data_IF_548026077319
#
_entry.id   IF_548026077319
#
_cell.length_a   1.000
_cell.length_b   1.000
_cell.length_c   1.000
_cell.angle_alpha   90.00
_cell.angle_beta   90.00
_cell.angle_gamma   90.00
#
_symmetry.space_group_name_H-M   'P 1'
#
loop_
_entity.id
_entity.type
_entity.pdbx_description
1 polymer ?
#
# COMPACT_ATOMS: atom_id res chain seq x y z
N UNK A 1 -9.95 20.46 10.80
CA UNK A 1 -9.56 19.86 10.99
C UNK A 1 -8.62 19.64 10.91
N UNK A 2 -7.22 20.08 11.24
CA UNK A 2 -5.81 20.01 10.95
C UNK A 2 -5.32 18.52 10.20
N UNK A 3 -4.96 18.03 9.33
CA UNK A 3 -4.65 16.70 8.84
C UNK A 3 -3.53 16.72 8.29
N UNK A 4 -3.00 15.33 8.74
CA UNK A 4 -1.57 14.84 7.84
C UNK A 4 -0.38 15.91 8.51
N UNK A 5 0.66 14.88 8.05
CA UNK A 5 2.26 15.20 8.32
C UNK A 5 2.66 15.59 7.05
N UNK A 6 2.87 16.69 6.66
CA UNK A 6 3.76 17.19 5.71
C UNK A 6 5.10 17.45 5.68
N UNK A 7 5.86 16.97 4.26
CA UNK A 7 7.51 17.12 4.27
C UNK A 7 7.38 17.72 3.14
N UNK A 8 8.08 19.36 3.26
CA UNK A 8 8.88 20.05 2.20
C UNK A 8 9.95 19.87 2.10
N UNK A 9 10.53 19.76 0.13
CA UNK A 9 11.97 19.90 0.26
C UNK A 9 11.76 21.06 -1.21
N UNK A 10 12.92 21.81 -0.69
CA UNK A 10 12.95 22.98 -2.18
C UNK A 10 14.41 23.88 -1.10
N UNK A 11 15.25 23.76 -2.13
CA UNK A 11 16.91 24.19 -1.84
C UNK A 11 16.81 26.00 -1.67
N UNK A 12 15.47 26.58 -2.21
CA UNK A 12 15.42 27.94 -1.51
C UNK A 12 13.96 28.15 -0.33
N UNK A 13 15.26 28.64 0.73
CA UNK A 13 14.35 28.83 1.92
C UNK A 13 13.18 29.95 1.64
N UNK A 14 13.37 31.20 0.88
CA UNK A 14 11.92 31.83 0.58
C UNK A 14 10.63 30.94 0.18
N UNK A 15 10.80 30.27 -0.70
CA UNK A 15 9.94 29.37 -0.83
C UNK A 15 9.57 28.05 0.32
N UNK A 16 10.50 27.82 0.70
CA UNK A 16 9.82 27.09 2.55
C UNK A 16 9.56 27.76 3.51
N UNK A 17 9.60 28.84 3.41
CA UNK A 17 9.01 30.07 4.57
C UNK A 17 7.87 30.26 4.04
N UNK A 18 7.59 30.81 2.66
CA UNK A 18 6.52 30.90 2.23
C UNK A 18 5.37 30.14 2.47
N UNK A 19 5.46 28.50 1.83
CA UNK A 19 4.59 27.27 2.30
C UNK A 19 4.83 26.77 3.56
N UNK A 20 5.48 27.16 4.38
CA UNK A 20 5.31 26.76 5.77
C UNK A 20 4.25 27.41 5.56
N UNK A 21 4.80 28.76 6.48
CA UNK A 21 3.58 30.27 6.66
C UNK A 21 2.09 29.86 6.08
N UNK A 22 2.24 29.55 4.98
CA UNK A 22 0.96 29.02 4.22
C UNK A 22 0.11 27.84 4.80
N UNK A 23 0.82 26.95 5.04
CA UNK A 23 0.27 25.57 4.85
C UNK A 23 0.03 24.93 6.63
N UNK A 24 0.97 25.96 7.40
CA UNK A 24 0.70 25.67 8.81
C UNK A 24 -0.03 25.43 9.31
N UNK A 25 -1.29 26.41 9.44
CA UNK A 25 -2.72 26.14 9.94
C UNK A 25 -3.73 25.26 9.01
N UNK A 26 -3.39 24.34 8.65
CA UNK A 26 -4.37 23.43 7.55
C UNK A 26 -3.53 22.26 7.76
N UNK A 27 -2.71 22.01 8.43
CA UNK A 27 -1.85 20.63 8.92
C UNK A 27 -1.34 20.25 10.03
N UNK A 28 -1.47 18.86 10.39
CA UNK A 28 -1.47 18.59 11.82
C UNK A 28 0.12 18.83 12.07
N UNK A 29 1.32 18.12 10.96
CA UNK A 29 2.84 18.72 11.21
C UNK A 29 3.15 18.90 9.75
N UNK A 30 4.00 20.16 9.90
CA UNK A 30 4.85 20.35 8.91
C UNK A 30 6.46 20.27 9.37
N UNK A 31 7.47 19.86 8.12
CA UNK A 31 8.69 19.63 8.21
C UNK A 31 9.10 19.98 6.61
N UNK A 32 10.41 21.28 6.95
CA UNK A 32 10.85 22.06 5.60
C UNK A 32 12.43 21.52 6.01
N UNK A 33 12.64 21.05 4.76
CA UNK A 33 14.20 21.36 4.26
C UNK A 33 15.01 21.81 2.72
N UNK A 34 16.18 22.45 3.08
CA UNK A 34 16.77 22.50 2.17
C UNK A 34 17.99 21.15 1.40
N UNK A 35 17.84 20.52 2.37
CA UNK A 35 18.83 19.44 2.35
C UNK A 35 18.16 17.85 1.62
N UNK A 36 17.98 18.15 0.11
CA UNK A 36 17.14 15.74 -0.21
C UNK A 36 17.70 15.17 0.34
N UNK A 37 19.21 15.42 0.76
CA UNK A 37 19.95 13.99 1.12
C UNK A 37 19.22 13.32 2.21
N UNK A 38 18.45 14.18 3.10
CA UNK A 38 17.75 14.09 4.57
C UNK A 38 16.33 13.15 4.19
N UNK A 39 16.03 13.23 3.31
CA UNK A 39 14.61 12.33 3.13
C UNK A 39 14.64 11.20 3.18
N UNK A 40 15.37 10.28 3.29
CA UNK A 40 15.23 8.90 3.90
C UNK A 40 15.09 9.07 5.76
N UNK A 41 15.59 9.99 5.90
CA UNK A 41 15.56 10.33 7.92
C UNK A 41 14.58 10.94 7.74
N UNK A 42 13.68 11.20 7.21
CA UNK A 42 12.77 11.80 7.46
C UNK A 42 11.30 10.72 7.07
N UNK A 43 11.88 10.36 6.50
CA UNK A 43 10.98 8.98 5.65
C UNK A 43 10.83 7.99 6.59
N UNK A 44 11.83 7.91 7.84
CA UNK A 44 11.86 6.76 8.70
C UNK A 44 11.59 7.56 9.77
N UNK A 45 12.05 8.77 10.31
CA UNK A 45 11.46 9.14 11.35
C UNK A 45 10.21 10.41 11.79
N UNK A 46 10.23 11.02 10.54
CA UNK A 46 8.79 11.67 10.90
C UNK A 46 7.08 10.80 10.35
N UNK A 47 7.52 10.21 8.96
CA UNK A 47 7.22 9.40 8.29
C UNK A 47 5.64 10.08 7.78
N UNK A 48 6.13 11.17 6.50
CA UNK A 48 5.06 11.86 5.82
C UNK A 48 3.88 11.30 4.94
N UNK A 49 2.88 11.92 5.18
CA UNK A 49 1.34 11.44 4.85
C UNK A 49 1.69 12.23 3.35
N UNK A 50 2.01 13.50 3.03
CA UNK A 50 2.69 13.86 1.61
C UNK A 50 3.90 14.15 1.59
N UNK A 51 4.49 14.56 0.38
CA UNK A 51 5.58 15.10 -0.03
C UNK A 51 5.86 16.02 -1.08
N UNK A 52 6.25 17.52 -0.52
CA UNK A 52 6.07 18.64 -1.68
C UNK A 52 7.70 18.42 -2.15
N UNK A 53 7.97 18.10 -3.09
CA UNK A 53 9.25 17.75 -3.64
C UNK A 53 9.78 18.95 -4.83
N UNK A 54 10.81 19.78 -4.71
CA UNK A 54 11.28 20.86 -5.46
C UNK A 54 11.52 19.69 -6.83
N UNK A 55 11.57 20.01 -8.15
CA UNK A 55 12.25 19.16 -9.40
C UNK A 55 13.25 19.92 -9.51
N UNK A 56 13.48 21.19 -9.34
CA UNK A 56 14.93 21.74 -10.30
C UNK A 56 15.92 21.98 -8.37
N UNK A 57 16.82 21.48 -8.23
CA UNK A 57 17.70 21.88 -7.20
C UNK A 57 18.68 22.61 -7.65
N UNK A 58 19.64 23.29 -7.05
CA UNK A 58 20.87 24.25 -7.20
C UNK A 58 21.54 23.90 -8.47
N UNK A 59 22.08 21.94 -8.22
CA UNK A 59 23.06 21.55 -9.44
C UNK A 59 22.51 21.08 -10.50
N UNK A 60 21.44 21.08 -10.61
CA UNK A 60 20.11 21.22 -12.16
C UNK A 60 19.04 21.83 -12.19
N UNK A 61 19.32 23.28 -12.19
CA UNK A 61 18.29 23.96 -12.36
C UNK A 61 17.49 24.08 -14.00
N UNK A 62 17.49 23.06 -14.66
CA UNK A 62 17.08 23.03 -15.77
C UNK A 62 16.63 21.89 -16.19
N UNK A 63 17.28 20.82 -15.79
CA UNK A 63 17.09 19.16 -16.32
C UNK A 63 15.80 18.47 -15.88
N UNK A 64 15.81 18.64 -14.44
CA UNK A 64 14.81 18.11 -13.27
C UNK A 64 15.05 16.67 -13.00
N UNK A 65 16.76 16.00 -13.42
CA UNK A 65 16.69 14.53 -13.02
C UNK A 65 17.16 14.96 -11.92
N UNK A 66 17.22 15.50 -10.99
CA UNK A 66 17.78 15.45 -9.77
C UNK A 66 16.34 15.50 -8.84
N UNK A 67 15.12 15.99 -9.23
CA UNK A 67 14.23 15.97 -8.73
C UNK A 67 13.31 13.90 -9.25
N UNK A 68 13.52 13.91 -10.25
CA UNK A 68 13.45 12.24 -10.52
C UNK A 68 13.40 11.39 -9.73
N UNK A 69 15.53 11.74 -9.61
CA UNK A 69 16.26 10.80 -8.70
C UNK A 69 15.79 10.52 -7.28
N UNK A 70 15.40 11.33 -6.84
CA UNK A 70 14.97 11.83 -5.52
C UNK A 70 13.52 11.03 -5.41
N UNK A 71 12.70 11.30 -6.38
CA UNK A 71 11.19 10.50 -6.31
C UNK A 71 11.37 8.53 -6.42
N UNK A 72 12.57 8.62 -7.61
CA UNK A 72 12.82 6.88 -7.49
C UNK A 72 12.83 6.24 -6.37
N UNK A 73 14.32 7.15 -5.04
CA UNK A 73 14.35 6.76 -4.10
C UNK A 73 13.06 6.88 -2.98
N UNK A 74 12.57 7.89 -3.11
CA UNK A 74 11.39 7.87 -2.31
C UNK A 74 10.13 6.82 -2.91
N UNK A 75 9.71 6.47 -3.99
CA UNK A 75 9.17 5.28 -4.31
C UNK A 75 9.77 3.97 -4.19
N UNK A 76 10.99 3.88 -4.12
CA UNK A 76 11.41 2.52 -3.35
C UNK A 76 11.90 2.56 -1.98
N UNK A 77 11.68 3.28 -1.33
CA UNK A 77 11.57 3.48 0.46
C UNK A 77 10.41 2.66 0.75
N UNK A 78 9.27 3.98 -0.31
CA UNK A 78 7.53 4.01 0.23
C UNK A 78 6.66 3.81 -1.72
N UNK A 79 6.43 2.84 -1.59
CA UNK A 79 5.71 2.49 -2.97
C UNK A 79 4.83 3.32 -2.96
N UNK A 80 3.83 3.45 -1.89
CA UNK A 80 2.42 4.08 -1.63
C UNK A 80 2.89 5.70 -1.29
N UNK A 81 4.10 6.48 -1.38
CA UNK A 81 4.21 7.54 -1.00
C UNK A 81 3.82 8.52 -2.08
N UNK A 82 3.15 9.55 -1.26
CA UNK A 82 2.07 10.28 -1.91
C UNK A 82 3.45 11.82 -2.24
N UNK A 83 3.56 11.88 -3.20
CA UNK A 83 4.64 12.56 -3.91
C UNK A 83 3.86 14.08 -4.69
N UNK A 84 3.96 15.46 -4.41
CA UNK A 84 3.66 15.84 -5.61
C UNK A 84 4.72 17.11 -5.78
N UNK A 85 5.13 17.24 -6.86
CA UNK A 85 6.18 18.00 -7.80
C UNK A 85 5.89 19.87 -7.44
N UNK A 86 6.84 20.39 -6.79
CA UNK A 86 6.77 22.13 -7.17
C UNK A 86 7.92 22.29 -8.33
N UNK A 87 7.14 23.12 -9.43
CA UNK A 87 7.91 23.56 -10.47
C UNK A 87 7.83 24.99 -10.55
N UNK A 88 9.22 25.78 -11.18
CA UNK A 88 8.96 26.87 -11.41
C UNK A 88 8.65 26.75 -13.16
N UNK A 89 8.41 26.12 -13.91
CA UNK A 89 7.84 25.97 -15.34
C UNK A 89 6.47 24.89 -15.44
N UNK A 90 5.52 25.62 -15.91
CA UNK A 90 4.63 24.73 -16.19
C UNK A 90 4.81 23.76 -17.94
N UNK A 91 5.70 23.15 -17.69
CA UNK A 91 6.12 21.96 -19.08
C UNK A 91 5.49 21.06 -18.94
N UNK A 92 4.34 21.21 -19.86
CA UNK A 92 3.63 19.68 -20.07
C UNK A 92 4.77 18.46 -20.10
N UNK A 93 5.41 18.33 -20.73
CA UNK A 93 6.19 17.38 -21.12
C UNK A 93 6.93 16.76 -19.49
N UNK A 94 7.49 17.71 -18.82
CA UNK A 94 8.14 17.58 -17.35
C UNK A 94 7.02 16.95 -16.54
N UNK A 95 5.39 17.56 -16.71
CA UNK A 95 4.55 17.04 -15.79
C UNK A 95 4.26 15.77 -16.03
N UNK A 96 3.75 15.61 -17.15
CA UNK A 96 3.46 14.08 -17.57
C UNK A 96 4.39 12.78 -17.76
N UNK A 97 6.19 13.23 -17.65
CA UNK A 97 7.17 12.69 -17.58
C UNK A 97 6.86 12.35 -15.90
N UNK A 98 6.85 13.31 -15.08
CA UNK A 98 6.62 13.56 -13.75
C UNK A 98 5.70 12.35 -13.45
N UNK A 99 4.29 12.33 -14.07
CA UNK A 99 3.09 11.55 -13.59
C UNK A 99 3.49 10.02 -14.13
N UNK A 100 4.27 9.70 -15.29
CA UNK A 100 4.60 8.31 -15.38
C UNK A 100 6.09 7.57 -14.55
N UNK A 101 6.57 8.70 -14.25
CA UNK A 101 8.13 8.24 -12.81
C UNK A 101 7.02 7.84 -11.35
N UNK A 102 5.90 8.00 -10.95
CA UNK A 102 5.17 7.82 -10.22
C UNK A 102 5.15 9.21 -9.19
N UNK A 103 5.08 10.16 -9.74
CA UNK A 103 4.81 11.45 -8.99
C UNK A 103 2.86 11.84 -8.82
N UNK A 104 2.43 11.83 -7.63
CA UNK A 104 0.97 11.90 -7.42
C UNK A 104 0.24 12.92 -8.65
N UNK A 105 1.21 14.47 -8.64
CA UNK A 105 0.55 15.56 -9.10
C UNK A 105 1.81 16.77 -9.41
N UNK A 106 1.53 17.55 -9.63
CA UNK A 106 2.61 19.08 -9.91
C UNK A 106 1.81 20.09 -9.48
N UNK A 107 2.77 21.35 -8.70
CA UNK A 107 2.17 22.31 -7.95
C UNK A 107 3.19 23.53 -9.21
N UNK A 108 2.75 24.31 -10.23
CA UNK A 108 3.29 25.20 -10.31
C UNK A 108 3.63 26.16 -9.56
N UNK A 109 5.30 26.96 -9.63
CA UNK A 109 5.54 28.33 -9.26
C UNK A 109 5.39 29.47 -10.45
N UNK A 110 4.68 30.39 -9.44
CA UNK A 110 4.24 30.79 -8.46
C UNK A 110 2.83 30.07 -8.52
N UNK A 111 2.56 29.74 -7.08
CA UNK A 111 0.90 28.72 -6.88
C UNK A 111 0.16 29.99 -6.36
N UNK A 112 -1.41 29.33 -6.66
CA UNK A 112 -2.33 30.01 -5.97
C UNK A 112 -3.02 29.16 -5.17
N UNK A 113 -3.25 29.90 -3.63
CA UNK A 113 -3.62 29.16 -2.57
C UNK A 113 -4.28 28.53 -2.54
N UNK A 114 -5.91 28.53 -3.46
CA UNK A 114 -6.66 27.91 -3.38
C UNK A 114 -6.43 26.58 -3.94
N UNK A 115 -5.54 26.43 -5.29
CA UNK A 115 -5.47 25.59 -5.81
C UNK A 115 -4.45 24.61 -5.34
N UNK A 116 -3.59 25.28 -4.53
CA UNK A 116 -2.31 24.67 -3.98
C UNK A 116 -2.90 23.61 -2.81
N UNK A 117 -4.09 24.05 -1.96
CA UNK A 117 -4.83 23.77 -1.11
C UNK A 117 -5.63 22.73 -1.44
N UNK A 118 -6.48 22.80 -2.82
CA UNK A 118 -7.13 22.00 -3.13
C UNK A 118 -6.29 20.01 -3.44
N UNK A 119 -5.41 20.68 -4.26
CA UNK A 119 -4.09 19.41 -4.26
C UNK A 119 -3.29 18.76 -3.53
N UNK A 120 -2.99 19.40 -2.16
CA UNK A 120 -2.76 19.15 -1.32
C UNK A 120 -4.09 18.26 -0.58
N UNK A 121 -5.18 18.67 -0.64
CA UNK A 121 -6.21 18.29 0.26
C UNK A 121 -7.21 16.81 -0.41
N UNK A 122 -6.64 16.90 -1.96
CA UNK A 122 -6.53 15.58 -2.90
C UNK A 122 -5.51 14.49 -2.33
N UNK A 123 -4.70 14.65 -2.30
CA UNK A 123 -3.33 14.32 -2.17
C UNK A 123 -3.05 13.21 -0.64
N UNK A 124 -3.83 14.12 0.46
CA UNK A 124 -4.10 13.43 2.23
C UNK A 124 -4.82 11.98 2.41
N UNK A 125 -5.94 12.63 1.23
CA UNK A 125 -7.36 11.83 1.17
C UNK A 125 -6.69 10.01 0.38
N UNK A 126 -6.18 10.84 -0.77
CA UNK A 126 -5.62 9.37 -1.72
C UNK A 126 -4.55 8.58 -0.44
N UNK A 127 -3.55 9.29 0.23
CA UNK A 127 -2.81 8.79 0.98
C UNK A 127 -3.73 7.83 2.31
N UNK A 128 -4.65 8.78 2.97
CA UNK A 128 -5.58 8.21 3.69
C UNK A 128 -5.98 6.73 3.21
N UNK A 129 -6.75 6.96 1.80
CA UNK A 129 -7.24 5.69 1.12
C UNK A 129 -6.55 4.05 0.93
N UNK A 130 -4.96 4.88 0.42
CA UNK A 130 -4.02 3.29 0.53
C UNK A 130 -3.43 3.01 1.87
N UNK A 131 -3.66 3.92 2.65
CA UNK A 131 -3.30 3.32 4.17
C UNK A 131 -3.98 2.89 5.13
N UNK A 132 -5.10 3.02 4.52
CA UNK A 132 -6.63 2.23 5.07
C UNK A 132 -6.29 0.69 4.93
N UNK A 133 -6.45 0.60 2.84
CA UNK A 133 -6.51 -0.41 2.28
C UNK A 133 -5.13 -1.82 2.58
N UNK A 134 -3.96 -0.67 3.08
CA UNK A 134 -3.01 -1.47 3.48
C UNK A 134 -3.16 -2.15 5.25
N UNK A 135 -4.06 -1.51 5.45
CA UNK A 135 -4.41 -1.94 6.98
C UNK A 135 -5.24 -3.22 7.18
N UNK A 136 -6.43 -2.98 5.99
CA UNK A 136 -6.99 -3.59 5.89
C UNK A 136 -6.72 -5.27 5.26
N UNK A 137 -6.05 -5.17 4.48
CA UNK A 137 -4.94 -6.34 3.57
C UNK A 137 -4.08 -6.82 4.89
N UNK A 138 -3.14 -6.33 5.43
CA UNK A 138 -2.95 -6.78 6.82
C UNK A 138 -3.23 -7.18 7.69
N UNK A 139 -4.62 -6.20 8.12
CA UNK A 139 -5.68 -7.62 9.26
C UNK A 139 -6.31 -9.03 8.36
N UNK A 140 -6.58 -8.83 7.06
CA UNK A 140 -7.04 -9.88 6.41
C UNK A 140 -5.94 -10.93 6.26
N UNK A 141 -4.44 -10.69 6.27
CA UNK A 141 -3.45 -11.38 6.55
C UNK A 141 -3.42 -12.18 7.71
N UNK A 142 -3.77 -11.30 8.66
CA UNK A 142 -3.12 -11.58 10.20
C UNK A 142 -4.43 -12.32 10.40
N UNK A 143 -6.03 -12.54 9.66
CA UNK A 143 -7.31 -13.57 10.27
C UNK A 143 -6.84 -15.05 8.95
N UNK A 144 -6.03 -14.70 8.32
CA UNK A 144 -5.76 -15.82 7.41
C UNK A 144 -3.82 -16.27 8.14
N UNK A 145 -4.28 -17.95 9.30
CA UNK A 145 -3.22 -18.59 9.70
C UNK A 145 -1.67 -17.66 9.88
N UNK A 146 -1.60 -17.38 10.82
CA UNK A 146 0.21 -17.30 11.61
C UNK A 146 1.53 -17.90 10.78
N UNK A 147 1.10 -18.52 10.10
CA UNK A 147 2.03 -19.51 9.95
C UNK A 147 2.33 -19.75 8.08
N UNK A 148 2.14 -18.36 7.96
CA UNK A 148 2.05 -18.00 6.01
C UNK A 148 3.52 -17.70 6.04
N UNK A 149 4.78 -17.88 6.63
CA UNK A 149 6.27 -17.78 6.05
C UNK A 149 6.69 -19.21 5.92
N UNK A 150 7.06 -19.38 4.48
CA UNK A 150 7.99 -20.38 3.75
C UNK A 150 7.91 -21.61 4.16
N UNK A 151 6.28 -22.45 3.47
CA UNK A 151 5.93 -23.51 3.80
C UNK A 151 6.41 -24.87 2.68
N UNK A 152 7.55 -24.77 2.87
CA UNK A 152 8.12 -26.07 1.93
C UNK A 152 7.71 -27.10 2.17
N UNK A 153 6.53 -28.31 1.57
CA UNK A 153 6.49 -29.63 1.63
C UNK A 153 7.77 -30.06 1.35
N UNK A 154 8.74 -30.77 2.30
CA UNK A 154 9.33 -31.46 1.85
C UNK A 154 8.71 -33.55 1.92
N UNK A 155 9.34 -33.70 1.06
CA UNK A 155 8.81 -34.97 0.45
C UNK A 155 9.80 -35.49 -0.64
N UNK A 156 10.19 -36.58 -0.24
CA UNK A 156 11.30 -37.66 -1.04
C UNK A 156 10.94 -38.96 -1.89
N UNK A 157 10.03 -39.26 -0.70
CA UNK A 157 9.17 -40.82 -1.61
C UNK A 157 8.58 -40.57 -2.96
N UNK A 158 8.45 -41.44 -3.41
CA UNK A 158 7.62 -41.12 -5.27
C UNK A 158 6.22 -41.35 -4.95
N UNK A 159 5.64 -41.16 -4.20
CA UNK A 159 4.10 -41.02 -3.66
C UNK A 159 3.98 -39.48 -3.57
N UNK A 160 4.49 -38.85 -2.76
CA UNK A 160 5.46 -37.77 -2.95
C UNK A 160 5.46 -36.53 -3.53
N UNK A 161 6.25 -37.07 -4.48
CA UNK A 161 6.91 -36.65 -5.79
C UNK A 161 5.54 -36.56 -6.78
N UNK A 162 4.73 -37.98 -7.02
CA UNK A 162 3.62 -37.34 -7.85
C UNK A 162 2.60 -36.35 -7.28
N UNK A 163 2.35 -36.33 -6.01
CA UNK A 163 1.32 -35.48 -5.15
C UNK A 163 2.12 -34.27 -6.12
N UNK A 164 2.88 -33.43 -5.51
CA UNK A 164 3.96 -32.30 -6.40
C UNK A 164 3.52 -31.92 -7.67
N UNK A 165 3.77 -33.25 -8.31
CA UNK A 165 3.42 -33.59 -10.20
C UNK A 165 2.24 -32.82 -10.13
N UNK A 166 1.24 -33.44 -8.84
CA UNK A 166 -0.13 -33.31 -9.44
C UNK A 166 -0.31 -31.71 -8.94
N UNK A 167 -0.18 -31.28 -7.79
CA UNK A 167 -0.22 -29.73 -7.46
C UNK A 167 0.40 -28.72 -8.71
N UNK A 168 1.86 -29.12 -9.13
CA UNK A 168 2.34 -28.25 -10.32
C UNK A 168 0.62 -28.10 -11.62
N UNK A 169 0.45 -29.27 -11.99
CA UNK A 169 -0.84 -29.53 -13.04
C UNK A 169 -1.77 -28.66 -12.79
N UNK A 170 -2.44 -28.37 -11.11
CA UNK A 170 -2.93 -27.74 -10.76
C UNK A 170 -3.37 -26.25 -10.82
N UNK A 171 -2.02 -25.84 -10.63
CA UNK A 171 -1.56 -24.33 -10.53
C UNK A 171 -2.45 -23.32 -11.69
N UNK A 172 -2.75 -23.81 -12.63
CA UNK A 172 -3.80 -22.84 -13.46
C UNK A 172 -5.29 -23.18 -13.71
N UNK A 173 -5.42 -23.64 -12.54
CA UNK A 173 -7.40 -24.35 -12.50
C UNK A 173 -7.76 -23.28 -11.51
N UNK A 174 -9.05 -22.63 -12.19
CA UNK A 174 -9.82 -22.36 -11.75
C UNK A 174 -10.96 -23.67 -10.49
N UNK A 175 -10.25 -24.41 -10.95
CA UNK A 175 -11.59 -25.34 -11.03
C UNK A 175 -11.79 -25.77 -9.07
N UNK A 176 -12.51 -26.27 -8.29
CA UNK A 176 -12.74 -26.54 -7.21
C UNK A 176 -12.19 -27.91 -7.24
N UNK A 177 -10.85 -28.14 -5.86
CA UNK A 177 -10.42 -29.30 -5.67
C UNK A 177 -10.72 -29.55 -4.34
N UNK A 178 -11.09 -30.97 -4.37
CA UNK A 178 -11.27 -31.84 -3.26
C UNK A 178 -10.33 -32.76 -2.77
N UNK A 179 -10.06 -32.09 -1.36
CA UNK A 179 -8.19 -33.19 -0.89
C UNK A 179 -8.90 -34.13 0.03
N UNK A 180 -8.99 -35.35 -0.41
CA UNK A 180 -9.38 -36.61 0.68
C UNK A 180 -8.36 -37.47 1.33
N UNK A 181 -8.26 -37.35 2.53
CA UNK A 181 -7.27 -38.22 3.23
C UNK A 181 -7.82 -38.39 5.16
N UNK A 182 -7.53 -39.17 6.15
CA UNK A 182 -7.34 -38.99 7.23
C UNK A 182 -7.22 -38.11 7.86
N UNK A 183 -7.09 -38.47 9.25
CA UNK A 183 -7.08 -37.05 10.08
C UNK A 183 -5.46 -36.91 10.54
N UNK A 184 -4.90 -35.88 9.81
CA UNK A 184 -3.52 -35.38 10.55
C UNK A 184 -2.50 -35.74 9.62
N UNK A 185 -3.33 -36.10 8.50
CA UNK A 185 -2.66 -36.49 6.87
C UNK A 185 -2.19 -35.15 6.37
N UNK A 186 -2.10 -34.06 6.68
CA UNK A 186 -1.39 -32.40 6.31
C UNK A 186 -2.67 -32.09 5.32
N UNK A 187 -3.43 -32.36 5.15
CA UNK A 187 -4.47 -31.67 3.97
C UNK A 187 -4.68 -29.99 3.86
N UNK A 188 -4.09 -29.77 5.12
CA UNK A 188 -4.28 -28.01 5.29
C UNK A 188 -3.03 -27.79 4.38
N UNK A 189 -1.73 -28.39 4.43
CA UNK A 189 -0.57 -27.78 4.15
C UNK A 189 -0.72 -28.10 2.61
N UNK A 190 -1.38 -29.25 1.87
CA UNK A 190 -1.70 -29.41 0.61
C UNK A 190 -2.30 -28.08 -0.08
N UNK A 191 -3.71 -27.92 0.27
CA UNK A 191 -4.23 -26.76 -0.03
C UNK A 191 -3.51 -25.41 0.19
N UNK A 192 -2.74 -24.97 1.56
CA UNK A 192 -1.93 -24.04 1.17
C UNK A 192 -0.96 -24.16 0.46
N UNK A 193 -0.48 -25.18 -0.33
CA UNK A 193 0.70 -25.55 -1.23
C UNK A 193 0.15 -24.89 -2.89
N UNK A 194 -0.97 -25.60 -2.65
CA UNK A 194 -2.21 -25.41 -4.39
C UNK A 194 -2.31 -23.88 -4.12
N UNK A 195 -2.93 -23.03 -3.24
CA UNK A 195 -3.01 -21.87 -3.59
C UNK A 195 -1.81 -20.82 -3.97
N UNK A 196 -0.29 -20.49 -3.00
CA UNK A 196 0.83 -20.64 -3.05
C UNK A 196 1.38 -20.60 -5.04
N UNK A 197 0.74 -21.90 -5.26
CA UNK A 197 1.41 -22.32 -6.95
C UNK A 197 0.42 -21.54 -7.99
N UNK A 198 -1.00 -21.07 -7.09
CA UNK A 198 -2.16 -20.64 -8.04
C UNK A 198 -1.83 -18.75 -8.53
N UNK A 199 -2.65 -19.09 -9.18
CA UNK A 199 -2.99 -17.32 -9.95
C UNK A 199 -3.49 -16.32 -8.58
N UNK A 200 -3.97 -17.03 -7.72
CA UNK A 200 -4.61 -16.04 -6.46
C UNK A 200 -3.66 -16.07 -5.46
N UNK A 201 -2.13 -16.67 -5.38
CA UNK A 201 -1.41 -16.52 -4.07
C UNK A 201 -1.34 -14.93 -3.70
N UNK A 202 -1.54 -14.10 -4.15
CA UNK A 202 -1.91 -12.62 -3.96
C UNK A 202 -3.16 -12.25 -3.32
N UNK A 203 -4.17 -13.38 -3.08
CA UNK A 203 -5.62 -12.69 -2.45
C UNK A 203 -5.19 -13.50 -1.40
N UNK A 204 -6.62 -13.21 -0.34
CA UNK A 204 -6.62 -13.81 0.47
C UNK A 204 -7.09 -15.41 0.86
N UNK A 205 -6.20 -16.15 1.95
CA UNK A 205 -6.24 -17.07 1.90
C UNK A 205 -7.24 -17.79 3.25
N UNK A 206 -8.67 -18.05 3.41
CA UNK A 206 -9.24 -17.98 4.40
C UNK A 206 -9.58 -19.61 4.41
N UNK A 207 -9.26 -19.93 5.54
CA UNK A 207 -9.52 -20.94 6.42
C UNK A 207 -10.19 -21.66 7.41
N UNK A 208 -11.15 -22.59 7.00
CA UNK A 208 -12.49 -22.78 7.79
C UNK A 208 -12.72 -24.31 8.12
N UNK A 209 -12.60 -24.10 9.67
CA UNK A 209 -13.05 -25.65 10.07
C UNK A 209 -14.48 -25.70 10.28
N UNK A 210 -15.40 -26.36 9.45
CA UNK A 210 -16.76 -26.41 9.60
C UNK A 210 -16.97 -27.10 10.32
N UNK A 211 -16.39 -27.90 10.53
CA UNK A 211 -16.89 -29.01 12.36
C UNK A 211 -16.37 -28.22 13.92
N UNK A 212 -16.23 -27.11 13.54
CA UNK A 212 -16.10 -26.16 14.73
C UNK A 212 -17.50 -25.27 14.82
N UNK A 213 -18.07 -24.99 13.67
CA UNK A 213 -19.11 -24.04 13.52
C UNK A 213 -20.44 -24.81 13.83
N UNK A 214 -21.44 -24.15 14.71
CA UNK A 214 -22.15 -24.78 15.26
C UNK A 214 -23.33 -24.89 14.00
N UNK A 215 -24.45 -26.05 13.58
CA UNK A 215 -25.46 -25.68 12.53
C UNK A 215 -26.26 -24.65 12.24
N UNK A 216 -26.69 -23.93 13.09
CA UNK A 216 -27.59 -23.32 13.20
C UNK A 216 -26.69 -22.02 13.54
N UNK A 217 -25.26 -21.58 13.41
CA UNK A 217 -24.31 -20.43 13.17
C UNK A 217 -24.00 -20.39 11.51
N UNK A 218 -23.92 -21.76 10.66
CA UNK A 218 -23.54 -22.06 9.66
C UNK A 218 -23.46 -21.02 8.45
N UNK A 219 -24.68 -20.50 8.27
CA UNK A 219 -25.16 -19.57 7.23
C UNK A 219 -24.35 -17.93 7.89
N UNK A 220 -24.54 -17.44 8.97
CA UNK A 220 -24.04 -16.32 9.36
C UNK A 220 -22.69 -16.15 10.08
N UNK A 221 -21.93 -17.23 10.03
CA UNK A 221 -20.45 -17.53 9.99
C UNK A 221 -19.97 -17.32 8.56
N UNK A 222 -20.52 -17.86 7.94
CA UNK A 222 -20.10 -17.95 6.22
C UNK A 222 -20.31 -16.65 5.56
N UNK A 223 -21.03 -16.18 5.40
CA UNK A 223 -22.48 -15.01 5.28
C UNK A 223 -22.65 -13.79 5.15
N UNK A 224 -21.85 -13.85 7.24
CA UNK A 224 -22.58 -12.67 7.33
C UNK A 224 -23.92 -12.71 8.23
N UNK A 225 -24.47 -11.56 8.82
CA UNK A 225 -26.01 -11.04 9.14
C UNK A 225 -25.87 -10.08 8.58
N UNK A 226 -27.30 -9.65 8.65
CA UNK A 226 -27.72 -8.10 8.90
C UNK A 226 -28.22 -7.88 10.03
N UNK A 227 -27.78 -6.62 10.71
CA UNK A 227 -28.05 -5.94 12.04
C UNK A 227 -29.79 -6.11 12.47
N UNK A 228 -29.79 -7.09 13.60
CA UNK A 228 -31.05 -7.24 14.12
C UNK A 228 -31.99 -8.68 13.09
N UNK A 229 -30.58 -9.34 12.86
CA UNK A 229 -31.33 -10.80 12.22
C UNK A 229 -31.85 -11.73 13.21
N UNK A 230 -31.07 -11.58 14.32
CA UNK A 230 -31.34 -12.29 15.82
C UNK A 230 -30.98 -11.89 16.95
N UNK A 231 -31.42 -12.37 17.72
CA UNK A 231 -31.09 -11.81 19.18
C UNK A 231 -30.19 -11.12 19.97
N UNK A 232 -29.29 -11.78 19.12
CA UNK A 232 -27.70 -11.17 19.48
C UNK A 232 -27.27 -10.54 18.05
N UNK A 233 -27.71 -10.25 17.48
CA UNK A 233 -27.06 -9.84 15.90
C UNK A 233 -26.64 -7.62 16.33
N UNK A 234 -25.75 -7.96 17.33
CA UNK A 234 -25.27 -6.57 17.78
C UNK A 234 -24.92 -5.52 16.66
N UNK A 235 -23.92 -6.27 16.02
CA UNK A 235 -22.76 -5.52 14.90
C UNK A 235 -22.91 -6.25 13.37
N UNK A 236 -22.99 -5.59 12.25
CA UNK A 236 -22.89 -5.88 10.80
C UNK A 236 -21.87 -6.72 10.92
#
# INVERSE_FOLDING_TARGET
MKNGKILIIDDNEDVLFALNLLLEPYVEQLKVTTQPERIEHFMSTFVPDVILLDMNFRRDAISGQEGFFWLEKIKAADPDAVVLFITAYADTEKAVRAIKAGATDFIPKPWEKEKLLATLSAALKLRESRTEINTLKQRVEALGSPDDTGFEIIGESDVMQELFATIAKLKDTDANILILGENGTGKDLIARALYHHSPRCNQVFISIDLGSIPEQLFESELFGYEKGAFTDARRD
#
